data_IF_821571504494
#
_entry.id   IF_821571504494
#
_cell.length_a   1.000
_cell.length_b   1.000
_cell.length_c   1.000
_cell.angle_alpha   90.00
_cell.angle_beta   90.00
_cell.angle_gamma   90.00
#
_symmetry.space_group_name_H-M   'P 1'
#
loop_
_entity.id
_entity.type
_entity.pdbx_description
1 polymer ?
#
# COMPACT_ATOMS: atom_id res chain seq x y z
N UNK A 1 13.52 -0.42 -0.41
CA UNK A 1 14.58 -1.14 0.23
C UNK A 1 16.05 -1.62 -0.59
N UNK A 2 14.87 -2.07 -2.01
CA UNK A 2 16.19 -2.28 -3.48
C UNK A 2 16.00 -1.30 -4.02
N UNK A 3 15.62 0.07 -3.75
CA UNK A 3 16.21 1.22 -4.44
C UNK A 3 17.38 2.38 -3.66
N UNK A 4 17.95 1.70 -2.18
CA UNK A 4 18.62 2.14 -1.44
C UNK A 4 19.93 1.69 -1.60
N UNK A 5 21.17 2.63 -2.15
CA UNK A 5 22.70 2.53 -2.86
C UNK A 5 23.13 1.43 -1.67
N UNK A 6 23.62 0.62 -2.35
CA UNK A 6 25.04 -0.53 -1.21
C UNK A 6 25.35 0.01 -0.12
N UNK A 7 25.76 0.52 -0.21
CA UNK A 7 26.77 1.61 1.48
C UNK A 7 25.82 2.35 2.28
N UNK A 8 24.57 2.66 1.76
CA UNK A 8 22.84 2.96 2.20
C UNK A 8 22.24 1.42 3.50
N UNK A 9 22.18 0.95 2.16
CA UNK A 9 21.52 -0.45 2.63
C UNK A 9 22.70 -1.27 3.81
N UNK A 10 24.31 -1.35 3.54
CA UNK A 10 24.70 -2.30 4.27
C UNK A 10 24.75 -1.35 5.41
N UNK A 11 24.72 -0.36 6.08
CA UNK A 11 24.60 0.28 7.23
C UNK A 11 23.32 -0.21 8.11
N UNK A 12 21.90 0.13 7.11
CA UNK A 12 20.67 -0.22 7.63
C UNK A 12 20.94 -1.34 7.88
N UNK A 13 21.22 -2.64 7.26
CA UNK A 13 20.90 -3.59 7.44
C UNK A 13 21.12 -4.81 8.59
N UNK A 14 22.14 -4.15 9.48
CA UNK A 14 22.55 -4.71 10.89
C UNK A 14 21.12 -4.48 12.07
N UNK A 15 20.86 -3.47 11.86
CA UNK A 15 19.79 -2.63 12.56
C UNK A 15 17.86 -3.31 11.91
N UNK A 16 18.11 -4.19 11.09
CA UNK A 16 16.63 -4.25 10.39
C UNK A 16 16.31 -6.11 11.16
N UNK A 17 15.47 -6.18 11.80
CA UNK A 17 14.62 -6.97 12.97
C UNK A 17 13.57 -7.52 11.78
N UNK A 18 13.57 -8.59 11.45
CA UNK A 18 12.35 -9.31 10.04
C UNK A 18 11.24 -9.35 11.70
N UNK A 19 10.22 -8.74 10.82
CA UNK A 19 8.85 -9.10 11.69
C UNK A 19 7.43 -9.52 10.66
N UNK A 20 6.39 -10.46 11.51
CA UNK A 20 5.46 -10.80 10.65
C UNK A 20 4.28 -9.51 10.79
N UNK A 21 3.46 -9.20 9.56
CA UNK A 21 2.18 -8.40 9.51
C UNK A 21 1.15 -9.12 9.71
N UNK A 22 0.38 -9.29 11.32
CA UNK A 22 -0.45 -9.67 11.19
C UNK A 22 -1.79 -8.96 10.49
N UNK A 23 -2.36 -9.05 9.72
CA UNK A 23 -4.14 -8.59 9.49
C UNK A 23 -4.45 -8.10 10.64
N UNK A 24 -4.97 -6.70 10.55
CA UNK A 24 -5.97 -6.09 11.38
C UNK A 24 -4.91 -5.14 12.30
N UNK A 25 -3.42 -5.44 12.24
CA UNK A 25 -2.94 -5.09 12.99
C UNK A 25 -2.10 -3.37 12.40
N UNK A 26 -2.51 -2.43 13.35
CA UNK A 26 -2.28 -1.11 13.17
C UNK A 26 -0.49 -1.10 13.15
N UNK A 27 0.13 -0.60 12.32
CA UNK A 27 1.56 -0.04 12.18
C UNK A 27 2.06 1.10 12.98
N UNK A 28 1.03 1.56 12.23
CA UNK A 28 1.35 3.40 13.21
C UNK A 28 -0.47 3.74 13.30
N UNK A 29 -0.78 4.72 14.48
CA UNK A 29 -1.43 5.09 14.55
C UNK A 29 -1.75 6.40 14.00
N UNK A 30 -2.67 7.32 13.68
CA UNK A 30 -3.19 8.44 13.35
C UNK A 30 -2.75 9.83 14.60
N UNK A 31 -1.86 10.89 14.64
CA UNK A 31 -1.46 11.52 15.58
C UNK A 31 -0.54 11.06 16.18
N UNK A 32 -0.28 9.91 16.63
CA UNK A 32 0.71 9.02 17.35
C UNK A 32 2.24 9.15 16.58
N UNK A 33 3.22 9.27 17.49
CA UNK A 33 4.56 9.48 17.44
C UNK A 33 5.40 8.01 16.87
N UNK A 34 6.25 8.12 15.33
CA UNK A 34 6.31 7.43 14.90
C UNK A 34 7.42 6.69 15.68
N UNK A 35 7.73 5.38 16.30
CA UNK A 35 8.34 4.48 16.53
C UNK A 35 9.49 3.60 15.72
N UNK A 36 8.79 2.98 14.44
CA UNK A 36 9.43 1.72 13.68
C UNK A 36 9.21 2.41 12.70
N UNK A 37 9.96 2.11 11.41
CA UNK A 37 9.69 1.73 10.33
C UNK A 37 9.69 0.73 9.62
N UNK A 38 8.79 0.76 8.86
CA UNK A 38 8.73 -1.17 8.14
C UNK A 38 8.61 -1.07 6.58
N UNK A 39 9.62 -1.97 6.21
CA UNK A 39 9.61 -2.24 4.72
C UNK A 39 9.16 -3.87 4.47
N UNK A 40 7.91 -3.83 4.08
CA UNK A 40 7.20 -4.78 3.95
C UNK A 40 8.19 -5.57 2.84
N UNK A 41 8.48 -7.23 2.87
CA UNK A 41 8.47 -7.77 2.07
C UNK A 41 7.56 -9.02 1.02
N UNK A 42 6.06 -8.61 1.69
CA UNK A 42 5.12 -9.37 1.53
C UNK A 42 3.78 -8.67 1.95
N UNK A 43 2.35 -8.97 1.13
CA UNK A 43 1.29 -8.60 2.15
C UNK A 43 1.49 -6.79 1.59
N UNK A 44 0.36 -6.09 2.28
CA UNK A 44 -0.01 -5.27 2.02
C UNK A 44 -0.65 -4.16 3.02
N UNK A 45 0.00 -3.01 3.10
CA UNK A 45 -0.39 -1.89 4.15
C UNK A 45 -1.23 -0.81 3.89
N UNK A 46 -2.44 -0.57 4.07
CA UNK A 46 -3.32 0.30 3.17
C UNK A 46 -3.30 1.73 4.97
N UNK A 47 -2.79 2.84 4.26
CA UNK A 47 -3.10 4.50 4.60
C UNK A 47 -4.56 4.56 4.98
N UNK A 48 -5.22 4.57 5.88
CA UNK A 48 -6.80 5.24 6.28
C UNK A 48 -7.09 6.41 6.90
N UNK A 49 -7.64 6.92 6.06
CA UNK A 49 -8.12 8.08 6.91
C UNK A 49 -9.91 8.25 7.95
N UNK A 50 -9.43 7.92 8.97
CA UNK A 50 -10.84 8.15 9.91
C UNK A 50 -11.71 9.14 9.67
N UNK A 51 -12.97 8.95 9.44
CA UNK A 51 -13.66 10.55 9.45
C UNK A 51 -14.52 10.56 10.68
N UNK A 52 -15.34 12.04 11.02
CA UNK A 52 -15.79 12.12 12.20
C UNK A 52 -17.30 10.81 12.20
N UNK A 53 -17.89 10.60 11.01
CA UNK A 53 -19.21 10.00 10.93
C UNK A 53 -18.88 7.92 11.30
N UNK A 54 -17.52 7.95 11.84
CA UNK A 54 -16.82 6.64 11.86
C UNK A 54 -16.82 6.02 10.27
N UNK A 55 -16.86 6.64 9.05
CA UNK A 55 -16.46 6.13 8.21
C UNK A 55 -14.46 5.75 8.10
N UNK A 56 -14.15 5.11 7.38
CA UNK A 56 -12.54 4.54 7.04
C UNK A 56 -12.32 4.72 5.73
N UNK A 57 -11.43 5.35 4.83
CA UNK A 57 -10.97 5.39 3.93
C UNK A 57 -9.78 5.20 3.28
N UNK A 58 -9.21 4.19 2.40
CA UNK A 58 -8.40 4.29 1.73
C UNK A 58 -7.27 5.23 0.96
N UNK A 59 -6.01 6.26 1.70
CA UNK A 59 -5.94 6.80 0.47
C UNK A 59 -4.93 6.11 -0.30
N UNK A 60 -3.75 5.13 0.05
CA UNK A 60 -2.82 5.00 -0.40
C UNK A 60 -2.40 3.48 -0.28
N UNK A 61 -1.93 2.76 -0.41
CA UNK A 61 -1.42 1.49 -0.64
C UNK A 61 -0.25 1.42 -0.30
N UNK A 62 0.59 0.50 0.72
CA UNK A 62 2.21 0.23 0.76
C UNK A 62 2.10 -1.37 0.72
N UNK A 63 3.44 -1.42 0.02
CA UNK A 63 3.93 -2.93 -0.16
C UNK A 63 5.13 -3.04 0.04
N UNK A 64 5.47 -4.70 -0.87
CA UNK A 64 7.14 -4.44 -1.24
C UNK A 64 7.98 -3.74 -1.66
N UNK A 65 6.67 -2.24 -2.49
CA UNK A 65 7.49 -1.38 -3.46
C UNK A 65 7.70 -0.10 -2.20
N UNK A 66 7.12 -0.40 -1.45
CA UNK A 66 7.11 1.04 -0.17
C UNK A 66 8.01 1.11 1.51
N UNK A 67 7.63 2.04 1.94
CA UNK A 67 7.83 2.09 3.20
C UNK A 67 6.67 2.54 4.09
N UNK A 68 6.32 2.53 5.18
CA UNK A 68 5.55 2.92 6.19
C UNK A 68 6.49 3.80 7.23
N UNK A 69 6.42 5.08 7.39
CA UNK A 69 6.65 5.69 8.24
C UNK A 69 7.95 6.56 8.26
N UNK A 70 8.80 6.38 6.77
CA UNK A 70 9.59 7.03 6.76
C UNK A 70 10.02 8.07 7.08
N UNK A 71 9.08 9.56 6.70
CA UNK A 71 8.96 11.32 6.65
C UNK A 71 8.97 11.29 7.88
N UNK A 72 7.76 10.55 8.58
CA UNK A 72 7.46 11.09 9.94
C UNK A 72 8.44 10.74 10.74
N UNK A 73 9.35 9.45 10.81
CA UNK A 73 10.97 8.93 11.34
C UNK A 73 11.52 10.12 11.08
N UNK A 74 12.05 10.48 9.92
CA UNK A 74 13.49 11.53 9.73
C UNK A 74 12.89 12.94 10.69
N UNK A 75 11.54 13.19 10.54
CA UNK A 75 11.50 15.00 11.23
C UNK A 75 10.67 14.89 12.22
N UNK A 76 10.77 13.79 13.45
CA UNK A 76 9.93 13.64 14.57
C UNK A 76 8.67 13.84 14.85
N UNK A 77 7.74 13.52 13.90
CA UNK A 77 6.03 14.24 13.09
C UNK A 77 5.51 12.71 13.21
N UNK A 78 4.53 12.56 14.20
CA UNK A 78 3.26 11.75 13.78
C UNK A 78 2.89 11.67 12.02
N UNK A 79 2.29 10.53 11.80
CA UNK A 79 1.71 10.12 10.52
C UNK A 79 0.25 11.11 11.05
N UNK A 80 -0.04 10.78 9.77
CA UNK A 80 -1.54 11.87 9.43
C UNK A 80 -3.14 10.71 9.44
N UNK A 81 -2.58 9.56 9.14
CA UNK A 81 -3.30 8.46 8.86
C UNK A 81 -2.50 7.28 9.56
N UNK A 82 -3.75 6.06 9.69
CA UNK A 82 -3.09 5.08 10.04
C UNK A 82 -2.71 3.80 9.36
N UNK A 83 -2.17 3.55 9.38
CA UNK A 83 -1.12 2.38 8.74
C UNK A 83 -1.74 1.16 9.17
N UNK A 84 -2.71 -0.09 8.19
CA UNK A 84 -2.99 -0.65 8.85
C UNK A 84 -2.54 -2.19 7.31
N UNK A 85 -2.08 -3.11 8.50
CA UNK A 85 -2.09 -4.31 7.82
C UNK A 85 -3.08 -5.06 6.78
N UNK A 86 -3.55 -5.12 5.60
CA UNK A 86 -5.01 -5.63 5.21
C UNK A 86 -4.58 -6.59 4.70
N UNK A 87 -3.93 -6.89 4.38
CA UNK A 87 -3.22 -8.66 3.73
C UNK A 87 -2.00 -9.12 4.43
N UNK A 88 -1.40 -10.10 4.89
CA UNK A 88 -0.64 -10.59 6.03
C UNK A 88 0.36 -10.77 5.46
N UNK A 89 1.86 -10.90 5.72
CA UNK A 89 3.02 -11.07 5.02
C UNK A 89 3.88 -10.60 6.04
N UNK A 90 5.32 -9.95 5.76
CA UNK A 90 6.45 -9.58 6.83
C UNK A 90 7.30 -8.76 6.04
N UNK A 91 7.59 -7.82 6.99
CA UNK A 91 8.85 -7.17 6.91
C UNK A 91 9.98 -6.83 7.47
N UNK A 92 10.46 -6.21 6.98
CA UNK A 92 11.89 -5.57 7.66
C UNK A 92 11.54 -4.36 8.56
N UNK A 93 11.76 -4.41 9.99
CA UNK A 93 11.50 -3.44 10.94
C UNK A 93 13.02 -2.84 11.02
N UNK A 94 13.14 -1.25 11.27
CA UNK A 94 14.01 -0.69 12.14
C UNK A 94 13.36 0.50 12.90
N UNK A 95 13.93 0.85 13.70
CA UNK A 95 13.25 1.95 15.12
C UNK A 95 13.87 3.40 14.33
N UNK A 96 12.89 4.24 14.54
CA UNK A 96 12.98 5.43 13.88
C UNK A 96 13.85 6.27 13.95
N UNK A 97 14.81 6.17 15.23
CA UNK A 97 15.79 6.68 15.94
C UNK A 97 16.82 6.09 15.01
N UNK A 98 17.14 5.15 14.92
CA UNK A 98 18.43 4.37 13.83
C UNK A 98 18.23 4.31 12.48
N UNK A 99 17.07 4.65 11.64
CA UNK A 99 16.69 5.45 10.23
C UNK A 99 17.02 6.68 10.48
N UNK A 100 16.97 7.90 11.37
CA UNK A 100 17.20 9.17 11.51
C UNK A 100 18.22 9.14 11.07
N UNK A 101 19.26 8.14 12.22
CA UNK A 101 20.89 8.38 12.13
C UNK A 101 21.28 8.24 10.81
N UNK A 102 20.75 7.29 10.17
CA UNK A 102 21.46 6.50 8.53
C UNK A 102 21.05 8.07 7.81
N UNK A 103 19.95 7.92 8.07
CA UNK A 103 19.80 9.16 6.89
C UNK A 103 20.04 10.57 7.44
N UNK A 104 20.57 10.99 8.24
CA UNK A 104 21.41 12.81 8.75
C UNK A 104 22.87 12.05 8.10
N UNK A 105 23.13 11.00 8.07
CA UNK A 105 24.59 10.55 7.53
C UNK A 105 24.93 10.51 6.04
N UNK A 106 23.74 10.42 5.08
CA UNK A 106 23.29 10.41 3.19
C UNK A 106 22.30 10.96 2.83
N UNK A 107 22.80 12.01 1.85
CA UNK A 107 22.34 12.80 1.38
C UNK A 107 21.85 12.06 0.83
N UNK A 108 22.01 10.87 -0.24
CA UNK A 108 21.25 10.16 -0.64
C UNK A 108 19.85 9.13 -0.68
N UNK A 109 20.49 9.26 0.66
CA UNK A 109 19.25 8.16 1.73
C UNK A 109 17.90 9.36 1.18
N UNK A 110 18.18 10.97 2.18
CA UNK A 110 17.48 11.64 2.07
C UNK A 110 16.31 11.79 1.03
N UNK A 111 17.60 12.10 0.13
CA UNK A 111 16.58 12.31 -1.40
C UNK A 111 15.56 11.17 -1.63
N UNK A 112 16.09 9.91 -1.59
CA UNK A 112 15.50 8.74 -2.24
C UNK A 112 14.24 8.91 -1.04
N UNK A 113 13.99 8.94 0.22
CA UNK A 113 12.87 9.19 0.94
C UNK A 113 12.05 10.47 0.15
N UNK A 114 12.43 11.59 0.22
CA UNK A 114 11.88 12.64 -0.52
C UNK A 114 11.23 11.99 -1.87
N UNK A 115 11.95 11.63 -2.70
CA UNK A 115 11.35 10.86 -4.11
C UNK A 115 10.04 9.87 -3.66
N UNK A 116 10.45 9.02 -2.65
CA UNK A 116 8.95 8.31 -2.46
C UNK A 116 7.83 8.37 -1.62
N UNK A 117 8.12 9.75 -0.91
CA UNK A 117 7.33 10.50 -0.19
C UNK A 117 6.45 11.41 -1.27
N UNK A 118 7.28 11.73 -2.74
CA UNK A 118 6.12 12.41 -4.09
C UNK A 118 5.83 11.62 -4.72
N UNK A 119 6.24 10.11 -4.99
CA UNK A 119 5.28 8.85 -5.90
C UNK A 119 4.34 8.33 -4.66
N UNK A 120 4.36 8.71 -3.12
CA UNK A 120 3.15 8.19 -2.20
C UNK A 120 1.84 9.63 -2.33
N UNK A 121 2.58 10.54 -2.58
CA UNK A 121 1.58 11.77 -2.97
C UNK A 121 0.93 11.77 -4.01
N UNK A 122 1.62 11.31 -5.50
CA UNK A 122 1.28 11.07 -6.60
C UNK A 122 0.34 9.51 -6.67
N UNK A 123 0.51 8.76 -5.83
CA UNK A 123 0.21 8.03 -5.58
C UNK A 123 -1.98 8.11 -4.79
N UNK A 124 -1.60 8.76 -4.13
CA UNK A 124 -2.83 9.72 -2.95
C UNK A 124 -3.78 10.62 -3.95
N UNK A 125 -2.93 11.57 -4.52
CA UNK A 125 -3.56 11.98 -5.87
C UNK A 125 -4.73 11.39 -6.89
N UNK A 126 -4.02 10.35 -7.33
CA UNK A 126 -4.60 9.36 -8.34
C UNK A 126 -5.60 8.34 -7.82
N UNK A 127 -5.80 8.51 -6.81
CA UNK A 127 -6.71 7.85 -5.49
C UNK A 127 -7.89 8.18 -5.71
N UNK A 128 -7.66 9.54 -5.04
CA UNK A 128 -8.66 10.48 -4.97
C UNK A 128 -9.45 11.05 -6.41
N UNK A 129 -8.52 10.88 -7.51
CA UNK A 129 -9.20 10.98 -8.84
C UNK A 129 -10.17 10.27 -9.10
N UNK A 130 -9.82 8.77 -8.80
CA UNK A 130 -10.02 7.54 -9.50
C UNK A 130 -11.60 7.31 -8.90
N UNK A 131 -11.42 7.80 -7.20
CA UNK A 131 -12.43 7.44 -6.53
C UNK A 131 -13.73 8.31 -7.17
N UNK A 132 -13.75 9.49 -7.58
CA UNK A 132 -14.46 10.27 -7.89
C UNK A 132 -15.27 9.77 -9.51
N UNK A 133 -13.90 9.68 -10.04
CA UNK A 133 -14.19 9.29 -11.68
C UNK A 133 -14.53 8.56 -12.05
N UNK A 134 -14.35 7.17 -11.43
CA UNK A 134 -14.39 5.81 -12.38
C UNK A 134 -15.65 4.92 -11.38
N UNK A 135 -15.98 4.24 -12.22
CA UNK A 135 -17.49 3.65 -11.74
C UNK A 135 -16.72 2.22 -10.73
N UNK A 136 -17.24 1.47 -9.46
CA UNK A 136 -16.89 0.70 -8.64
C UNK A 136 -16.05 -0.59 -9.00
N UNK A 137 -16.67 -1.29 -10.25
CA UNK A 137 -15.96 -2.09 -10.98
C UNK A 137 -14.67 -1.77 -11.40
N UNK A 138 -14.10 -0.41 -12.06
CA UNK A 138 -13.01 0.11 -12.23
C UNK A 138 -12.13 0.24 -11.08
N UNK A 139 -12.50 0.43 -10.10
CA UNK A 139 -11.54 0.87 -9.08
C UNK A 139 -11.57 -0.49 -8.35
N UNK A 140 -12.70 -1.29 -8.36
CA UNK A 140 -11.82 -2.55 -7.27
C UNK A 140 -11.23 -3.52 -8.19
N UNK A 141 -11.25 -3.63 -9.68
CA UNK A 141 -10.18 -4.09 -10.36
C UNK A 141 -8.94 -3.49 -10.22
N UNK A 142 -9.11 -2.02 -10.18
CA UNK A 142 -7.76 -1.27 -10.06
C UNK A 142 -7.11 -1.96 -8.40
N UNK A 143 -7.37 -2.07 -7.98
CA UNK A 143 -7.14 -2.38 -6.19
C UNK A 143 -6.99 -3.51 -6.10
N UNK A 144 -7.54 -4.62 -6.39
CA UNK A 144 -7.40 -6.14 -6.81
C UNK A 144 -6.06 -6.25 -7.32
N UNK A 145 -5.48 -6.14 -8.45
CA UNK A 145 -4.86 -5.89 -9.18
C UNK A 145 -3.36 -5.41 -8.42
N UNK A 146 -3.48 -4.29 -7.78
CA UNK A 146 -2.78 -3.50 -7.11
C UNK A 146 -1.93 -4.50 -5.70
N UNK A 147 -3.09 -4.71 -5.17
CA UNK A 147 -2.73 -5.99 -4.08
C UNK A 147 -1.91 -7.00 -4.43
N UNK A 148 -2.67 -7.49 -5.54
CA UNK A 148 -1.89 -8.71 -6.02
C UNK A 148 -0.03 -8.48 -6.66
N UNK A 149 -0.18 -7.44 -6.82
CA UNK A 149 1.20 -7.26 -7.03
C UNK A 149 2.37 -7.11 -6.25
N UNK A 150 1.42 -6.32 -4.88
CA UNK A 150 2.29 -5.94 -3.77
C UNK A 150 2.60 -7.26 -2.91
N UNK A 151 1.73 -8.42 -3.09
CA UNK A 151 1.77 -9.36 -2.33
C UNK A 151 2.25 -10.91 -3.19
N UNK A 152 2.37 -10.55 -4.09
CA UNK A 152 2.97 -11.85 -5.60
C UNK A 152 1.95 -13.00 -5.47
N UNK A 153 0.72 -12.84 -5.02
CA UNK A 153 -0.37 -13.77 -4.72
C UNK A 153 -1.90 -13.42 -5.63
N UNK A 154 -2.17 -14.97 -6.48
CA UNK A 154 -3.76 -14.60 -7.07
C UNK A 154 -4.89 -14.53 -5.67
N UNK A 155 -4.28 -15.28 -4.87
CA UNK A 155 -5.19 -15.44 -3.37
C UNK A 155 -5.46 -14.38 -2.75
N UNK A 156 -6.19 -13.32 -2.51
CA UNK A 156 -5.88 -12.42 -1.39
C UNK A 156 -6.85 -13.06 -0.17
N UNK A 157 -6.42 -12.78 0.63
CA UNK A 157 -7.72 -13.22 1.95
C UNK A 157 -8.33 -11.73 2.28
N UNK A 158 -8.94 -11.74 1.56
CA UNK A 158 -9.95 -10.44 1.81
C UNK A 158 -11.49 -10.12 2.37
N UNK A 159 -12.11 -9.62 2.92
CA UNK A 159 -13.39 -9.69 3.02
C UNK A 159 -14.04 -8.36 1.82
N UNK A 160 -15.76 -8.76 1.63
CA UNK A 160 -16.09 -7.54 0.62
C UNK A 160 -16.08 -6.44 2.00
N UNK A 161 -16.23 -6.43 2.93
CA UNK A 161 -16.11 -5.03 3.83
C UNK A 161 -15.39 -4.56 4.23
N UNK A 162 -14.02 -5.26 4.20
CA UNK A 162 -12.55 -4.65 3.80
C UNK A 162 -12.26 -4.07 2.35
N UNK A 163 -12.82 -4.36 1.62
CA UNK A 163 -12.98 -4.26 0.13
C UNK A 163 -13.77 -2.58 -0.09
N UNK A 164 -14.86 -2.96 0.58
CA UNK A 164 -15.92 -1.82 0.50
C UNK A 164 -14.91 -0.33 1.36
N UNK A 165 -14.66 -0.62 2.70
CA UNK A 165 -13.36 0.53 2.87
C UNK A 165 -12.95 0.77 2.19
N UNK A 166 -12.21 -0.13 1.78
CA UNK A 166 -10.52 0.19 0.97
C UNK A 166 -11.04 1.41 -0.31
N UNK A 167 -12.03 0.75 -1.44
CA UNK A 167 -12.61 1.43 -2.01
C UNK A 167 -13.59 2.33 -1.70
N UNK A 168 -13.75 2.87 -0.74
CA UNK A 168 -14.86 4.20 -0.09
C UNK A 168 -16.56 3.86 -0.92
N UNK A 169 -16.30 3.26 -0.43
CA UNK A 169 -18.27 2.25 -1.51
C UNK A 169 -19.04 1.47 -0.12
N UNK A 170 -19.96 1.69 -0.11
CA UNK A 170 -20.67 0.35 0.42
C UNK A 170 -20.38 -0.98 0.05
N UNK A 171 -20.75 -2.20 1.11
CA UNK A 171 -20.86 -3.36 0.84
C UNK A 171 -21.20 -3.99 -0.18
N UNK A 172 -22.54 -3.36 -0.46
CA UNK A 172 -23.73 -3.71 -1.22
C UNK A 172 -23.14 -3.89 -2.75
N UNK A 173 -22.52 -2.52 -2.95
CA UNK A 173 -22.42 -2.37 -4.66
C UNK A 173 -21.08 -3.33 -4.56
N UNK A 174 -19.77 -3.57 -3.97
CA UNK A 174 -18.76 -4.46 -3.74
C UNK A 174 -19.40 -5.69 -4.28
N UNK A 175 -20.62 -6.12 -3.44
CA UNK A 175 -21.41 -7.77 -3.38
C UNK A 175 -21.46 -7.93 -5.01
N UNK A 176 -22.01 -7.01 -5.56
CA UNK A 176 -22.98 -6.71 -7.01
C UNK A 176 -21.91 -6.80 -7.97
N UNK A 177 -20.49 -6.17 -7.63
CA UNK A 177 -19.37 -6.17 -8.62
C UNK A 177 -18.62 -7.56 -9.03
N UNK A 178 -18.74 -8.15 -7.23
CA UNK A 178 -17.73 -9.48 -7.50
C UNK A 178 -19.06 -10.52 -7.34
N UNK A 179 -20.29 -10.25 -7.30
CA UNK A 179 -20.86 -11.63 -8.15
C UNK A 179 -21.44 -11.33 -10.17
N UNK A 180 -20.65 -10.17 -10.50
CA UNK A 180 -20.98 -10.06 -11.51
C UNK A 180 -19.57 -10.81 -12.19
N UNK A 181 -18.06 -10.22 -11.66
CA UNK A 181 -16.85 -11.00 -11.77
C UNK A 181 -16.98 -12.43 -11.74
N UNK A 182 -17.52 -13.06 -10.79
CA UNK A 182 -17.71 -14.36 -10.53
C UNK A 182 -18.72 -14.90 -12.08
N UNK A 183 -19.35 -14.85 -12.33
CA UNK A 183 -20.28 -14.98 -13.36
C UNK A 183 -19.42 -15.14 -15.00
N UNK A 184 -18.87 -13.59 -14.88
CA UNK A 184 -17.57 -13.76 -16.02
C UNK A 184 -16.32 -14.75 -15.53
N UNK A 185 -16.41 -15.50 -15.00
CA UNK A 185 -15.22 -16.32 -14.17
C UNK A 185 -13.45 -15.24 -14.23
N UNK A 186 -13.66 -14.37 -13.81
CA UNK A 186 -12.71 -13.41 -13.50
C UNK A 186 -12.41 -13.59 -12.39
N UNK A 187 -13.21 -13.25 -11.00
CA UNK A 187 -13.18 -13.91 -9.73
C UNK A 187 -13.51 -15.10 -8.83
N UNK A 188 -13.05 -16.02 -8.52
CA UNK A 188 -13.62 -16.64 -7.88
C UNK A 188 -13.76 -15.99 -6.14
N UNK A 189 -15.14 -16.33 -5.14
CA UNK A 189 -15.40 -16.06 -4.00
C UNK A 189 -15.23 -16.45 -3.33
N UNK A 190 -14.79 -16.85 -1.97
CA UNK A 190 -15.24 -17.19 -1.25
C UNK A 190 -15.03 -16.53 0.12
N UNK A 191 -15.82 -17.31 1.47
CA UNK A 191 -15.74 -16.44 3.03
C UNK A 191 -14.36 -15.99 2.76
N UNK A 192 -14.05 -14.34 3.13
CA UNK A 192 -12.87 -14.06 3.55
C UNK A 192 -11.71 -14.57 2.18
N UNK A 193 -11.97 -14.72 1.31
CA UNK A 193 -10.92 -15.23 0.63
C UNK A 193 -11.57 -14.73 -1.23
N UNK A 194 -10.43 -13.88 -1.77
CA UNK A 194 -10.76 -13.55 -3.51
C UNK A 194 -9.49 -14.49 -3.92
N UNK A 195 -9.91 -15.53 -4.89
CA UNK A 195 -9.01 -15.68 -5.96
C UNK A 195 -9.00 -15.27 -7.17
N UNK A 196 -8.48 -14.63 -7.59
CA UNK A 196 -8.30 -13.95 -9.20
C UNK A 196 -7.82 -14.81 -10.27
N UNK A 197 -8.82 -15.35 -10.88
CA UNK A 197 -8.74 -16.56 -11.78
C UNK A 197 -8.88 -15.95 -13.32
N UNK A 198 -9.02 -14.53 -13.62
CA UNK A 198 -8.44 -14.63 -14.77
C UNK A 198 -7.98 -12.70 -15.11
N UNK A 199 -6.92 -12.54 -14.80
CA UNK A 199 -5.39 -11.67 -14.59
C UNK A 199 -6.07 -10.85 -15.98
N UNK A 200 -6.28 -11.02 -17.00
CA UNK A 200 -6.75 -10.22 -18.13
C UNK A 200 -7.71 -9.84 -18.13
N UNK A 201 -8.79 -10.67 -17.89
CA UNK A 201 -10.44 -9.80 -17.73
C UNK A 201 -10.25 -8.66 -16.28
N UNK A 202 -9.83 -9.27 -15.26
CA UNK A 202 -9.27 -8.22 -14.44
C UNK A 202 -8.68 -6.76 -15.17
N UNK A 203 -7.86 -6.88 -15.71
CA UNK A 203 -6.94 -5.79 -16.13
C UNK A 203 -7.83 -5.10 -17.54
N UNK A 204 -8.53 -5.84 -17.97
CA UNK A 204 -9.37 -4.91 -19.05
C UNK A 204 -10.98 -4.10 -18.08
N UNK A 205 -11.10 -4.93 -17.14
CA UNK A 205 -12.23 -4.04 -16.15
C UNK A 205 -11.47 -3.17 -15.47
N UNK A 206 -10.01 -2.84 -14.75
CA UNK A 206 -9.44 -1.94 -14.27
C UNK A 206 -8.87 -0.40 -15.25
N UNK A 207 -9.55 0.63 -14.57
CA UNK A 207 -9.34 1.94 -14.99
C UNK A 207 -7.32 2.08 -15.07
N UNK A 208 -7.33 3.15 -16.08
CA UNK A 208 -6.16 3.47 -16.33
C UNK A 208 -5.10 3.87 -15.00
N UNK A 209 -5.86 4.44 -13.98
CA UNK A 209 -5.28 4.34 -12.62
C UNK A 209 -4.10 3.90 -12.23
N UNK A 210 -4.25 2.15 -12.45
CA UNK A 210 -3.46 0.88 -12.30
C UNK A 210 -1.93 1.25 -12.90
N UNK A 211 -2.17 1.63 -14.27
CA UNK A 211 -0.89 1.72 -14.80
C UNK A 211 0.10 2.83 -14.64
N UNK A 212 -1.01 4.29 -14.44
CA UNK A 212 -0.58 5.24 -13.58
C UNK A 212 0.77 5.61 -12.74
N UNK A 213 0.28 5.07 -11.56
CA UNK A 213 0.71 5.00 -10.47
C UNK A 213 1.81 4.22 -10.58
N UNK A 214 1.74 2.75 -11.02
CA UNK A 214 3.14 2.63 -11.24
C UNK A 214 4.03 3.17 -12.09
N UNK A 215 3.37 4.19 -13.20
CA UNK A 215 4.38 4.74 -13.81
C UNK A 215 5.11 6.02 -13.14
N UNK A 216 4.21 6.31 -11.77
CA UNK A 216 4.76 7.51 -11.24
C UNK A 216 6.04 6.95 -10.85
N UNK A 217 5.88 6.02 -9.75
CA UNK A 217 6.40 5.70 -8.80
C UNK A 217 7.96 5.21 -9.65
N UNK A 218 7.86 4.65 -11.05
CA UNK A 218 9.09 3.91 -11.75
C UNK A 218 9.79 5.59 -12.08
N UNK A 219 8.99 6.46 -12.46
CA UNK A 219 9.60 7.84 -12.93
C UNK A 219 10.16 8.18 -11.65
N UNK A 220 9.92 8.11 -10.37
CA UNK A 220 10.72 8.86 -9.44
C UNK A 220 11.41 8.14 -8.26
N UNK A 221 11.43 7.01 -8.69
CA UNK A 221 12.30 5.65 -7.40
C UNK A 221 13.01 4.69 -8.29
N UNK A 222 12.58 4.62 -9.80
CA UNK A 222 12.87 3.34 -10.84
C UNK A 222 14.74 3.80 -11.21
N UNK A 223 15.60 3.32 -11.38
CA UNK A 223 16.96 3.00 -11.36
C UNK A 223 17.02 4.18 -12.38
N UNK A 224 18.16 5.13 -12.57
CA UNK A 224 18.48 5.97 -13.40
C UNK A 224 19.01 5.04 -14.72
N UNK A 225 18.53 5.41 -16.15
CA UNK A 225 19.06 4.73 -17.34
C UNK A 225 20.54 4.86 -17.27
#
# INVERSE_FOLDING_TARGET
MQALPSTEYAQLHPLLETVDLTRETALADAGAPVQRVYFPHSGVVSMMINLSDGQSVEIATIGRDGVVGASAALHERPLLADAIVVVPGSASMVRAEDFREAADRSADFRTLVALYEQALMAQTQQSVACNVSHPVEARLSRWLLRARDLCGSEALPLTQEMLAQMIGVRRNAVSIVAHGFQQAGILRYSRGHIEITDIDGLRKAACECYTTVKAHAERLIGPED
#
